data_IF_500694426919
#
_entry.id   IF_500694426919
#
_cell.length_a   1.000
_cell.length_b   1.000
_cell.length_c   1.000
_cell.angle_alpha   90.00
_cell.angle_beta   90.00
_cell.angle_gamma   90.00
#
_symmetry.space_group_name_H-M   'P 1'
#
loop_
_entity.id
_entity.type
_entity.pdbx_description
1 polymer ?
#
# COMPACT_ATOMS: atom_id res chain seq x y z
N UNK A 1 -18.84 -26.06 74.01
CA UNK A 1 -20.35 -26.57 74.08
C UNK A 1 -20.99 -26.09 72.57
N UNK A 2 -21.75 -26.94 71.42
CA UNK A 2 -22.87 -27.74 71.68
C UNK A 2 -23.89 -27.42 70.48
N UNK A 3 -24.17 -27.85 69.63
CA UNK A 3 -25.25 -28.17 68.87
C UNK A 3 -25.72 -26.48 68.31
N UNK A 4 -27.00 -26.77 66.96
CA UNK A 4 -26.91 -27.47 65.86
C UNK A 4 -27.82 -26.57 65.14
N UNK A 5 -28.34 -27.27 64.20
CA UNK A 5 -28.86 -28.69 62.94
C UNK A 5 -29.03 -28.22 62.03
N UNK A 6 -28.89 -29.13 61.09
CA UNK A 6 -29.10 -29.63 59.64
C UNK A 6 -30.65 -30.55 59.21
N UNK A 7 -31.34 -29.71 58.35
CA UNK A 7 -32.75 -30.42 58.43
C UNK A 7 -32.78 -30.62 56.44
N UNK A 8 -33.01 -31.82 56.18
CA UNK A 8 -33.26 -32.09 55.01
C UNK A 8 -34.63 -32.66 54.76
N UNK A 9 -35.55 -31.96 53.60
CA UNK A 9 -36.68 -31.79 52.89
C UNK A 9 -36.98 -32.24 51.68
N UNK A 10 -36.97 -33.30 50.75
CA UNK A 10 -36.86 -32.88 49.53
C UNK A 10 -38.57 -34.22 49.22
N UNK A 11 -39.43 -33.88 48.18
CA UNK A 11 -40.08 -34.69 47.54
C UNK A 11 -40.20 -33.78 46.01
N UNK A 12 -40.96 -34.71 45.17
CA UNK A 12 -41.13 -33.89 43.52
C UNK A 12 -42.62 -33.50 43.32
N UNK A 13 -42.16 -32.30 42.25
CA UNK A 13 -42.69 -32.46 41.43
C UNK A 13 -42.24 -31.33 40.57
N UNK A 14 -41.60 -30.99 39.54
CA UNK A 14 -42.12 -32.36 38.24
C UNK A 14 -42.55 -31.24 36.75
N UNK A 15 -41.67 -31.71 36.13
CA UNK A 15 -41.53 -31.40 34.62
C UNK A 15 -41.86 -29.91 34.30
N UNK A 16 -40.29 -29.23 34.25
CA UNK A 16 -40.02 -27.83 33.81
C UNK A 16 -38.63 -27.58 33.58
N UNK A 17 -37.70 -28.21 34.36
CA UNK A 17 -36.73 -27.79 34.14
C UNK A 17 -35.57 -28.28 32.89
N UNK A 18 -36.60 -29.09 32.14
CA UNK A 18 -35.61 -29.55 31.05
C UNK A 18 -35.68 -28.70 29.61
N UNK A 19 -37.10 -27.82 29.59
CA UNK A 19 -37.04 -27.09 28.39
C UNK A 19 -35.66 -26.35 28.59
N UNK A 20 -35.26 -25.45 29.67
CA UNK A 20 -34.10 -24.67 29.62
C UNK A 20 -32.75 -25.34 29.53
N UNK A 21 -32.45 -26.33 29.71
CA UNK A 21 -30.91 -26.89 29.43
C UNK A 21 -30.94 -27.64 28.06
N UNK A 22 -31.63 -27.27 27.04
CA UNK A 22 -31.48 -27.59 25.76
C UNK A 22 -31.64 -26.40 24.60
N UNK A 23 -31.68 -24.87 25.30
CA UNK A 23 -31.80 -24.12 23.97
C UNK A 23 -30.12 -22.78 24.54
N UNK A 24 -29.72 -23.13 25.15
CA UNK A 24 -28.49 -22.31 25.12
C UNK A 24 -27.04 -23.43 24.54
N UNK A 25 -27.48 -24.17 23.42
CA UNK A 25 -26.40 -24.94 23.09
C UNK A 25 -26.44 -25.64 21.20
N UNK A 26 -26.96 -24.47 20.35
CA UNK A 26 -26.91 -24.36 19.12
C UNK A 26 -26.61 -23.31 18.18
N UNK A 27 -25.41 -22.04 19.19
CA UNK A 27 -25.17 -21.00 18.68
C UNK A 27 -23.80 -21.23 18.53
N UNK A 28 -23.15 -21.72 17.32
CA UNK A 28 -21.37 -21.37 17.51
C UNK A 28 -21.38 -20.17 17.08
N UNK A 29 -21.12 -19.51 17.71
CA UNK A 29 -20.41 -17.76 17.58
C UNK A 29 -19.28 -18.26 17.21
N UNK A 30 -19.23 -18.34 15.42
CA UNK A 30 -17.85 -18.71 14.87
C UNK A 30 -16.88 -17.16 15.10
N UNK A 31 -16.15 -17.48 15.97
CA UNK A 31 -14.95 -16.22 16.40
C UNK A 31 -14.32 -15.92 15.23
N UNK A 32 -14.62 -15.22 14.48
CA UNK A 32 -14.18 -14.77 13.42
C UNK A 32 -12.04 -14.31 13.55
N UNK A 33 -11.66 -15.43 13.73
CA UNK A 33 -10.22 -15.39 14.39
C UNK A 33 -9.46 -14.22 12.73
N UNK A 34 -9.08 -12.69 13.39
CA UNK A 34 -8.08 -12.11 12.58
C UNK A 34 -7.19 -12.37 12.66
N UNK A 35 -6.33 -12.83 11.26
CA UNK A 35 -5.14 -13.27 11.78
C UNK A 35 -4.01 -12.19 11.65
N UNK A 36 -2.97 -11.97 12.90
CA UNK A 36 -1.88 -11.13 13.33
C UNK A 36 -0.68 -11.43 12.49
N UNK A 37 0.14 -10.28 11.71
CA UNK A 37 1.06 -10.08 11.34
C UNK A 37 1.63 -8.81 11.79
N UNK A 38 3.26 -9.45 11.94
CA UNK A 38 4.22 -7.94 12.58
C UNK A 38 5.48 -7.71 11.17
N UNK A 39 5.42 -6.35 11.45
CA UNK A 39 6.62 -6.10 10.08
C UNK A 39 7.77 -6.45 10.47
N UNK A 40 8.77 -6.82 9.92
CA UNK A 40 10.14 -7.03 10.71
C UNK A 40 11.02 -5.12 10.62
N UNK A 41 11.98 -5.45 10.76
CA UNK A 41 12.72 -4.25 10.98
C UNK A 41 13.01 -4.07 9.19
N UNK A 42 12.86 -2.96 9.15
CA UNK A 42 13.41 -2.23 7.44
C UNK A 42 14.90 -2.81 7.41
N UNK A 43 15.89 -2.83 8.04
CA UNK A 43 17.35 -3.57 8.33
C UNK A 43 17.15 -5.54 8.29
N UNK A 44 16.29 -6.15 7.98
CA UNK A 44 16.02 -7.08 8.83
C UNK A 44 17.13 -7.77 7.88
N UNK A 45 17.33 -7.68 6.77
CA UNK A 45 18.32 -8.67 5.68
C UNK A 45 19.62 -8.66 6.51
N UNK A 46 20.02 -7.25 7.43
CA UNK A 46 20.91 -7.00 7.82
C UNK A 46 21.48 -7.76 9.31
N UNK A 47 20.01 -8.13 10.13
CA UNK A 47 20.53 -8.78 10.95
C UNK A 47 20.74 -10.11 11.22
N UNK A 48 21.97 -10.19 12.13
CA UNK A 48 22.43 -11.85 12.05
C UNK A 48 21.21 -12.52 12.03
N UNK A 49 21.33 -13.69 10.98
CA UNK A 49 20.17 -15.11 11.30
C UNK A 49 19.76 -15.66 12.61
N UNK A 50 20.69 -15.67 13.66
CA UNK A 50 20.46 -16.59 14.67
C UNK A 50 19.90 -15.52 15.44
N UNK A 51 19.98 -13.91 15.78
CA UNK A 51 19.14 -12.68 16.10
C UNK A 51 18.08 -12.67 15.68
N UNK A 52 17.73 -12.86 14.46
CA UNK A 52 16.61 -12.91 13.95
C UNK A 52 15.68 -14.16 14.16
N UNK A 53 16.36 -15.35 14.39
CA UNK A 53 15.47 -16.67 14.69
C UNK A 53 15.00 -16.41 16.13
N UNK A 54 16.17 -15.49 17.10
CA UNK A 54 15.30 -15.35 18.54
C UNK A 54 14.28 -14.06 18.23
N UNK A 55 13.99 -13.83 17.58
CA UNK A 55 12.80 -12.33 17.40
C UNK A 55 11.58 -12.93 16.86
N UNK A 56 11.75 -13.67 15.91
CA UNK A 56 10.64 -14.21 14.63
C UNK A 56 10.55 -15.99 15.98
N UNK A 57 10.96 -16.18 16.62
CA UNK A 57 10.54 -17.91 17.72
C UNK A 57 9.98 -16.73 18.71
N UNK A 58 10.21 -15.82 19.57
CA UNK A 58 9.44 -14.71 20.30
C UNK A 58 8.33 -14.18 19.97
N UNK A 59 8.19 -13.93 18.19
CA UNK A 59 6.52 -13.94 18.16
C UNK A 59 5.78 -14.59 17.65
N UNK A 60 6.35 -16.20 17.24
CA UNK A 60 5.34 -17.36 17.08
C UNK A 60 5.00 -17.89 18.69
N UNK A 61 6.12 -17.56 19.65
CA UNK A 61 5.46 -17.88 20.95
C UNK A 61 4.35 -17.17 21.33
N UNK A 62 4.28 -15.98 21.20
CA UNK A 62 2.87 -14.79 21.20
C UNK A 62 1.56 -15.18 20.15
N UNK A 63 2.05 -16.08 19.29
CA UNK A 63 0.93 -16.47 18.39
C UNK A 63 0.39 -15.91 17.35
N UNK A 64 1.78 -14.70 16.96
CA UNK A 64 1.33 -14.71 16.12
C UNK A 64 1.63 -15.20 14.21
N UNK A 65 0.49 -15.13 13.35
CA UNK A 65 0.05 -15.97 11.95
C UNK A 65 1.37 -15.50 11.41
N UNK A 66 2.12 -14.95 11.29
CA UNK A 66 3.18 -14.36 10.54
C UNK A 66 3.69 -13.48 10.44
N UNK A 67 5.16 -12.55 9.86
CA UNK A 67 6.16 -11.55 9.20
C UNK A 67 5.20 -11.06 7.76
N UNK A 68 5.84 -9.85 8.17
CA UNK A 68 5.53 -8.52 6.77
C UNK A 68 7.12 -8.49 6.90
N UNK A 69 7.64 -8.03 5.64
CA UNK A 69 9.10 -7.53 5.11
C UNK A 69 8.96 -7.07 3.62
N UNK A 70 9.75 -6.09 3.63
CA UNK A 70 10.03 -5.43 2.16
C UNK A 70 10.95 -6.17 1.65
N UNK A 71 11.12 -6.41 0.01
CA UNK A 71 11.81 -7.05 -0.71
C UNK A 71 12.53 -5.83 -1.16
N UNK A 72 13.65 -4.93 -0.51
CA UNK A 72 14.28 -3.78 -1.21
C UNK A 72 14.68 -3.97 -2.46
N UNK A 73 14.06 -3.33 -3.67
CA UNK A 73 14.51 -3.31 -5.24
C UNK A 73 16.33 -2.93 -5.31
N UNK A 74 16.76 -2.15 -5.05
CA UNK A 74 18.09 -2.17 -5.14
C UNK A 74 19.16 -3.66 -4.53
N UNK A 75 18.54 -3.66 -3.65
CA UNK A 75 19.24 -4.54 -2.53
C UNK A 75 19.68 -5.77 -3.59
N UNK A 76 17.81 -6.38 -4.49
CA UNK A 76 17.94 -7.52 -5.49
C UNK A 76 18.32 -7.24 -6.84
N UNK A 77 18.06 -6.17 -7.19
CA UNK A 77 18.71 -6.11 -8.90
C UNK A 77 19.50 -4.93 -9.30
N UNK A 78 20.84 -5.20 -8.07
CA UNK A 78 22.14 -4.52 -8.17
C UNK A 78 22.39 -3.93 -9.54
N UNK A 79 22.49 -4.96 -10.25
CA UNK A 79 22.56 -4.83 -11.82
C UNK A 79 20.86 -4.91 -12.87
N UNK A 80 21.00 -4.22 -13.92
CA UNK A 80 19.98 -4.17 -14.64
C UNK A 80 19.58 -5.86 -15.22
N UNK A 81 18.19 -6.37 -14.93
CA UNK A 81 17.55 -7.48 -14.49
C UNK A 81 18.10 -8.70 -14.00
N UNK A 82 19.40 -8.36 -13.52
CA UNK A 82 20.10 -9.27 -12.03
C UNK A 82 19.41 -9.16 -10.67
N UNK A 83 19.18 -10.62 -10.55
CA UNK A 83 18.72 -10.32 -9.03
C UNK A 83 19.04 -11.51 -8.22
N UNK A 84 19.58 -10.82 -7.04
CA UNK A 84 20.12 -11.34 -5.90
C UNK A 84 19.01 -11.71 -5.12
N UNK A 85 18.44 -12.83 -4.69
CA UNK A 85 17.54 -13.33 -3.68
C UNK A 85 17.95 -13.85 -2.24
N UNK A 86 19.46 -13.57 -2.22
CA UNK A 86 19.73 -14.85 -1.41
C UNK A 86 19.74 -14.13 -0.07
N UNK A 87 20.00 -13.13 0.43
CA UNK A 87 19.60 -12.14 1.79
C UNK A 87 18.50 -12.86 2.14
N UNK A 88 17.24 -12.21 0.97
CA UNK A 88 15.86 -13.17 1.64
C UNK A 88 15.92 -14.22 2.02
N UNK A 89 15.93 -15.31 1.03
CA UNK A 89 15.71 -16.82 0.66
C UNK A 89 16.01 -17.18 2.40
N UNK A 90 17.59 -16.27 2.70
CA UNK A 90 17.57 -17.25 4.38
C UNK A 90 16.46 -17.09 5.68
N UNK A 91 15.48 -15.84 5.42
CA UNK A 91 14.19 -15.55 6.28
C UNK A 91 13.02 -15.80 6.19
N UNK A 92 12.93 -16.11 4.52
CA UNK A 92 11.29 -16.73 3.62
C UNK A 92 12.23 -18.54 4.33
N UNK A 93 13.10 -18.95 4.22
CA UNK A 93 13.59 -20.40 5.09
C UNK A 93 13.51 -20.24 6.42
N UNK A 94 13.79 -18.93 7.18
CA UNK A 94 13.51 -19.40 8.56
C UNK A 94 12.18 -19.19 9.28
N UNK A 95 11.15 -18.14 8.27
CA UNK A 95 9.64 -18.42 8.45
C UNK A 95 9.04 -19.70 8.38
N UNK A 96 9.48 -20.29 7.38
CA UNK A 96 8.84 -21.32 6.91
C UNK A 96 9.36 -22.72 8.16
N UNK A 97 10.54 -22.75 8.92
CA UNK A 97 11.36 -23.65 9.99
C UNK A 97 10.47 -23.33 11.17
N UNK A 98 9.83 -22.21 11.37
CA UNK A 98 9.50 -21.42 12.18
C UNK A 98 8.27 -21.61 12.25
N UNK A 99 7.55 -22.24 11.19
CA UNK A 99 5.93 -22.29 10.84
C UNK A 99 5.19 -20.72 10.72
N UNK A 100 5.68 -19.97 10.88
CA UNK A 100 5.43 -18.40 10.60
C UNK A 100 4.73 -18.46 8.54
N UNK A 101 3.94 -17.82 8.26
CA UNK A 101 3.33 -17.08 7.21
C UNK A 101 4.46 -15.95 6.80
N UNK A 102 4.52 -15.34 5.47
CA UNK A 102 4.95 -14.29 5.36
C UNK A 102 4.43 -13.89 4.31
N UNK A 103 4.42 -11.94 4.32
CA UNK A 103 4.04 -11.12 3.78
C UNK A 103 5.05 -10.46 3.04
N UNK A 104 5.02 -10.51 1.86
CA UNK A 104 6.35 -9.90 0.84
C UNK A 104 5.57 -8.68 0.16
N UNK A 105 6.67 -7.31 0.57
CA UNK A 105 6.51 -6.38 -0.03
C UNK A 105 7.28 -5.95 -1.22
N UNK A 106 6.86 -6.00 -2.78
CA UNK A 106 7.83 -5.52 -3.49
C UNK A 106 8.14 -4.28 -3.82
N UNK A 107 9.46 -3.82 -2.48
CA UNK A 107 9.84 -2.58 -2.25
C UNK A 107 10.29 -1.90 -3.21
N UNK A 108 9.41 -1.20 -4.72
CA UNK A 108 9.81 -0.20 -5.34
C UNK A 108 10.09 1.05 -5.11
N UNK A 109 10.86 1.54 -3.84
CA UNK A 109 10.78 2.96 -3.53
C UNK A 109 12.25 2.75 -2.44
N UNK A 110 12.08 4.50 -2.26
CA UNK A 110 13.43 5.04 -1.52
C UNK A 110 13.00 5.01 -0.08
N UNK A 111 13.61 4.28 0.93
CA UNK A 111 13.57 4.19 1.76
C UNK A 111 14.43 5.04 3.14
N UNK A 112 14.63 5.77 4.38
CA UNK A 112 15.25 6.60 4.66
C UNK A 112 15.60 8.09 3.80
N UNK A 113 14.62 9.55 4.20
CA UNK A 113 15.20 10.36 3.61
C UNK A 113 14.79 11.77 4.70
N UNK A 114 14.82 11.30 5.78
CA UNK A 114 14.81 12.57 7.29
C UNK A 114 15.85 12.33 7.92
N UNK A 115 16.51 13.80 8.32
CA UNK A 115 17.68 13.23 9.40
C UNK A 115 17.42 13.27 10.58
N UNK A 116 18.19 11.60 10.59
CA UNK A 116 17.89 10.38 11.61
C UNK A 116 17.45 9.32 11.58
N UNK A 117 17.17 8.99 10.46
CA UNK A 117 16.55 7.66 9.72
C UNK A 117 17.79 6.77 10.06
N UNK A 118 17.43 5.84 10.87
CA UNK A 118 18.21 4.91 11.11
C UNK A 118 19.02 3.89 9.97
N UNK A 119 17.60 3.78 8.69
CA UNK A 119 18.59 2.80 7.63
C UNK A 119 17.84 3.86 6.71
N UNK A 120 18.90 3.85 5.42
CA UNK A 120 18.59 4.66 4.14
C UNK A 120 18.86 3.33 3.12
N UNK A 121 18.06 3.02 2.31
CA UNK A 121 18.14 1.96 1.17
C UNK A 121 17.61 3.10 -0.22
N UNK A 122 17.92 3.23 -1.21
CA UNK A 122 17.74 3.91 -2.31
C UNK A 122 17.09 3.35 -3.35
N UNK A 123 16.62 3.81 -4.35
CA UNK A 123 16.18 2.57 -5.85
C UNK A 123 17.49 2.21 -6.30
N UNK A 124 17.62 1.74 -7.11
CA UNK A 124 19.38 1.06 -7.80
C UNK A 124 19.70 2.03 -8.60
N UNK A 125 21.07 2.27 -8.25
CA UNK A 125 22.00 3.01 -8.80
C UNK A 125 22.02 3.45 -10.14
N UNK A 126 21.99 2.69 -11.00
CA UNK A 126 21.41 2.44 -12.53
C UNK A 126 20.50 3.34 -12.44
N UNK A 127 19.49 3.70 -12.06
CA UNK A 127 17.96 4.24 -11.82
C UNK A 127 18.07 5.64 -12.00
N UNK A 128 18.95 5.89 -10.58
CA UNK A 128 20.20 7.20 -10.15
C UNK A 128 20.49 7.72 -11.63
N UNK A 129 21.61 7.30 -12.02
CA UNK A 129 22.33 7.49 -12.95
C UNK A 129 21.49 7.42 -14.41
N UNK A 130 20.09 6.91 -14.78
CA UNK A 130 19.52 7.33 -15.64
C UNK A 130 19.02 8.74 -15.46
N UNK A 131 17.91 9.09 -14.37
CA UNK A 131 17.86 10.13 -13.88
C UNK A 131 18.45 11.43 -14.36
N UNK A 132 20.22 10.89 -13.76
CA UNK A 132 20.65 12.34 -14.11
C UNK A 132 20.76 12.77 -15.61
N UNK A 133 20.62 11.68 -16.36
CA UNK A 133 20.90 11.73 -17.99
C UNK A 133 19.79 12.01 -18.95
N UNK A 134 18.46 11.99 -17.94
CA UNK A 134 16.62 11.64 -18.78
C UNK A 134 16.13 12.63 -17.84
N UNK A 135 15.07 13.86 -18.17
CA UNK A 135 14.43 14.50 -16.99
C UNK A 135 13.67 13.51 -17.32
N UNK A 136 12.75 14.03 -15.84
CA UNK A 136 11.05 13.01 -15.76
C UNK A 136 11.13 11.68 -15.24
N UNK A 137 12.42 11.39 -14.96
CA UNK A 137 12.53 10.06 -14.34
C UNK A 137 11.94 9.73 -13.21
N UNK A 138 11.95 11.08 -12.53
CA UNK A 138 11.40 11.25 -11.15
C UNK A 138 10.38 12.31 -10.89
N UNK A 139 9.52 12.00 -10.03
CA UNK A 139 8.23 13.05 -9.80
C UNK A 139 9.44 14.84 -9.32
N UNK A 140 8.77 15.55 -9.86
CA UNK A 140 8.67 16.75 -9.99
C UNK A 140 7.90 17.83 -9.54
N UNK A 141 8.14 17.98 -8.66
CA UNK A 141 7.03 19.76 -8.29
C UNK A 141 7.05 20.94 -9.30
N UNK A 142 6.37 22.24 -8.82
CA UNK A 142 6.42 23.19 -9.65
C UNK A 142 7.75 23.90 -9.42
N UNK A 143 8.21 24.14 -8.79
CA UNK A 143 10.02 24.19 -8.78
C UNK A 143 10.93 23.43 -9.49
N UNK A 144 10.95 22.81 -9.61
CA UNK A 144 11.83 21.42 -10.38
C UNK A 144 12.27 20.64 -9.17
N UNK A 145 11.75 20.65 -8.47
CA UNK A 145 12.32 19.58 -7.38
C UNK A 145 12.18 18.13 -7.17
N UNK A 146 12.88 16.81 -7.41
CA UNK A 146 12.55 15.81 -7.58
C UNK A 146 12.38 15.56 -6.39
N UNK A 147 11.68 14.11 -6.19
CA UNK A 147 11.64 13.12 -5.17
C UNK A 147 12.61 12.24 -5.56
N UNK A 148 13.54 11.59 -5.18
CA UNK A 148 14.11 10.30 -5.32
C UNK A 148 13.03 9.51 -5.08
N UNK A 149 12.36 9.55 -4.49
CA UNK A 149 11.21 8.23 -3.93
C UNK A 149 11.01 7.19 -4.86
N UNK A 150 10.73 7.49 -5.70
CA UNK A 150 9.95 6.55 -6.43
C UNK A 150 10.14 6.83 -8.29
N UNK A 151 10.02 6.18 -9.53
CA UNK A 151 9.89 6.94 -10.83
C UNK A 151 8.72 7.17 -11.06
N UNK A 152 8.56 8.31 -11.78
CA UNK A 152 7.48 9.06 -12.01
C UNK A 152 6.32 8.22 -12.79
N UNK A 153 5.42 7.92 -12.54
CA UNK A 153 4.31 7.40 -13.74
C UNK A 153 3.83 7.94 -15.27
N UNK A 154 4.62 9.40 -14.91
CA UNK A 154 4.92 9.93 -16.49
C UNK A 154 5.89 8.85 -17.49
N UNK A 155 6.71 7.97 -16.76
CA UNK A 155 7.91 7.71 -17.38
C UNK A 155 7.30 6.22 -17.45
N UNK A 156 6.34 5.12 -16.87
CA UNK A 156 6.10 3.84 -16.99
C UNK A 156 6.24 2.94 -18.26
N UNK A 157 5.94 4.36 -19.17
CA UNK A 157 6.02 3.23 -20.71
C UNK A 157 7.02 3.35 -21.88
N UNK A 158 8.11 4.45 -21.18
CA UNK A 158 9.15 5.33 -21.63
C UNK A 158 10.42 4.03 -21.88
N UNK A 159 10.97 3.93 -22.89
CA UNK A 159 12.03 2.51 -23.15
C UNK A 159 13.21 3.66 -22.34
N UNK A 160 13.37 3.93 -21.06
CA UNK A 160 14.69 5.24 -20.83
C UNK A 160 15.89 3.51 -19.66
N UNK A 161 15.19 2.85 -18.85
CA UNK A 161 16.02 2.04 -18.02
C UNK A 161 16.87 0.71 -18.99
N UNK A 162 17.94 0.72 -18.56
CA UNK A 162 18.95 -0.24 -18.83
C UNK A 162 18.38 -1.77 -18.48
N UNK A 163 18.58 -3.02 -19.10
CA UNK A 163 18.40 -3.96 -19.09
C UNK A 163 19.77 -5.04 -19.21
N UNK A 164 19.56 -6.23 -19.43
CA UNK A 164 21.00 -7.33 -19.76
C UNK A 164 21.32 -7.35 -20.55
N UNK A 165 20.64 -6.96 -22.09
CA UNK A 165 21.11 -6.04 -23.25
C UNK A 165 20.80 -4.84 -23.43
N UNK A 166 21.18 -4.80 -24.96
CA UNK A 166 21.05 -3.21 -25.34
C UNK A 166 19.97 -3.10 -25.76
N UNK A 167 18.57 -3.85 -25.42
CA UNK A 167 17.67 -3.32 -25.26
C UNK A 167 17.17 -2.51 -24.04
N UNK A 168 16.38 -1.31 -23.96
CA UNK A 168 15.97 -0.61 -23.25
C UNK A 168 14.87 -1.23 -22.83
N UNK A 169 14.41 -1.02 -21.29
CA UNK A 169 13.27 -1.71 -20.38
C UNK A 169 12.39 -0.65 -20.08
N UNK A 170 11.07 -0.65 -20.09
CA UNK A 170 10.38 0.58 -19.12
C UNK A 170 10.51 -0.10 -18.16
N UNK A 171 10.32 1.03 -17.42
CA UNK A 171 9.78 1.05 -15.48
C UNK A 171 8.67 -0.37 -15.29
N UNK A 172 7.68 -0.35 -16.18
CA UNK A 172 6.51 -1.20 -15.78
C UNK A 172 7.12 -2.50 -16.15
N UNK A 173 8.13 -3.09 -17.29
CA UNK A 173 8.63 -4.15 -17.72
C UNK A 173 9.70 -4.78 -16.94
N UNK A 174 10.40 -3.30 -15.67
CA UNK A 174 11.17 -3.72 -14.66
C UNK A 174 11.13 -4.42 -13.72
N UNK A 175 10.05 -3.58 -13.32
CA UNK A 175 8.81 -4.03 -12.39
C UNK A 175 8.43 -5.67 -12.75
N UNK A 176 8.03 -5.93 -13.36
CA UNK A 176 7.24 -7.19 -14.22
C UNK A 176 8.42 -8.32 -14.50
N UNK A 177 9.35 -7.62 -14.54
CA UNK A 177 10.85 -8.53 -14.63
C UNK A 177 11.21 -9.39 -13.03
N UNK A 178 11.35 -8.46 -12.27
CA UNK A 178 11.28 -7.98 -10.92
C UNK A 178 10.29 -9.46 -10.26
N UNK A 179 9.18 -9.41 -10.54
CA UNK A 179 7.96 -10.06 -10.00
C UNK A 179 7.97 -11.59 -10.51
N UNK A 180 8.78 -11.86 -12.34
CA UNK A 180 8.62 -12.63 -12.96
C UNK A 180 9.93 -13.38 -11.99
N UNK A 181 10.62 -12.99 -11.62
CA UNK A 181 12.16 -13.88 -11.29
C UNK A 181 12.05 -14.09 -10.20
N UNK A 182 11.00 -12.58 -8.76
CA UNK A 182 10.67 -13.20 -7.43
C UNK A 182 9.52 -15.06 -7.64
N UNK A 183 8.97 -14.96 -8.85
CA UNK A 183 8.06 -15.95 -8.20
C UNK A 183 8.50 -17.27 -9.08
N UNK A 184 9.55 -16.91 -9.74
CA UNK A 184 10.55 -18.05 -10.47
C UNK A 184 10.92 -18.72 -9.06
N UNK A 185 12.20 -18.17 -8.40
CA UNK A 185 12.79 -18.54 -7.01
C UNK A 185 12.32 -19.07 -6.30
N UNK A 186 11.22 -18.28 -5.72
CA UNK A 186 10.94 -18.54 -4.72
C UNK A 186 9.40 -19.30 -4.68
N UNK A 187 9.39 -20.20 -6.06
CA UNK A 187 7.89 -20.85 -6.58
C UNK A 187 7.79 -21.89 -5.38
N UNK A 188 8.75 -22.81 -4.79
CA UNK A 188 8.03 -23.72 -3.83
C UNK A 188 7.40 -22.85 -2.29
N UNK A 189 7.72 -21.66 -1.91
CA UNK A 189 7.13 -21.02 -0.81
C UNK A 189 5.61 -20.62 -1.07
N UNK A 190 6.13 -20.08 -2.02
CA UNK A 190 4.23 -19.37 -2.37
C UNK A 190 2.89 -20.41 -2.18
N UNK A 191 2.10 -19.59 -1.76
CA UNK A 191 0.79 -20.58 -1.70
C UNK A 191 0.99 -21.06 0.00
N UNK A 192 2.08 -21.62 0.45
CA UNK A 192 2.99 -22.31 2.08
C UNK A 192 3.35 -21.39 2.67
N UNK A 193 4.66 -21.02 2.70
CA UNK A 193 5.01 -19.93 4.13
C UNK A 193 4.19 -18.46 3.06
N UNK A 194 4.69 -18.53 2.00
CA UNK A 194 4.31 -16.75 1.44
C UNK A 194 3.25 -16.81 0.70
N UNK A 195 2.32 -16.10 1.52
CA UNK A 195 0.83 -16.28 1.33
C UNK A 195 0.21 -15.05 0.97
N UNK A 196 0.83 -14.01 1.04
CA UNK A 196 0.64 -12.85 0.01
C UNK A 196 2.24 -12.08 -0.66
N UNK A 197 1.68 -11.22 -1.50
CA UNK A 197 2.60 -10.37 -2.31
C UNK A 197 2.12 -8.95 -1.95
N UNK A 198 2.37 -7.92 -1.74
CA UNK A 198 2.10 -6.42 -1.67
C UNK A 198 3.25 -6.24 -2.91
N UNK A 199 2.54 -5.18 -3.68
CA UNK A 199 3.17 -4.32 -4.37
C UNK A 199 3.21 -3.32 -4.65
N UNK A 200 4.38 -2.69 -4.19
CA UNK A 200 4.72 -0.93 -4.10
C UNK A 200 4.36 -0.41 -5.40
N UNK A 201 3.57 0.92 -5.17
CA UNK A 201 2.80 1.47 -6.76
C UNK A 201 3.27 3.16 -6.40
N UNK A 202 4.67 3.49 -5.78
CA UNK A 202 4.70 5.10 -5.53
C UNK A 202 5.66 5.21 -4.34
N UNK A 203 5.68 5.97 -3.90
CA UNK A 203 6.70 6.32 -2.48
C UNK A 203 6.13 6.17 -1.14
N UNK A 204 6.89 5.04 -0.33
CA UNK A 204 6.16 4.20 0.36
C UNK A 204 6.04 3.02 0.28
N UNK A 205 5.81 2.63 -0.71
CA UNK A 205 5.13 1.55 -1.70
C UNK A 205 3.42 1.97 -2.04
N UNK A 206 3.33 3.03 -1.47
CA UNK A 206 1.70 3.72 -1.76
C UNK A 206 1.62 3.97 -2.91
N UNK A 207 0.27 3.93 -3.22
CA UNK A 207 -0.35 3.94 -4.65
C UNK A 207 -0.74 5.48 -4.63
N UNK A 208 0.15 6.22 -4.50
CA UNK A 208 0.25 7.96 -4.63
C UNK A 208 1.41 8.54 -5.43
N UNK A 209 1.12 10.21 -5.01
CA UNK A 209 2.24 11.21 -5.85
C UNK A 209 3.31 11.40 -3.82
N UNK A 210 4.19 12.33 -4.22
CA UNK A 210 5.23 12.50 -3.25
C UNK A 210 4.75 13.79 -2.72
N UNK A 211 3.57 14.00 -2.66
CA UNK A 211 3.06 15.27 -2.53
C UNK A 211 3.22 15.79 -0.93
N UNK A 212 4.15 15.04 -0.11
CA UNK A 212 4.19 15.55 1.18
C UNK A 212 5.50 15.21 2.03
N UNK A 213 6.23 15.10 0.65
CA UNK A 213 7.98 14.88 1.03
C UNK A 213 7.92 15.88 2.88
N UNK A 214 8.44 14.80 4.03
CA UNK A 214 8.59 15.58 5.07
C UNK A 214 9.92 16.29 5.11
N UNK A 215 10.74 16.80 4.13
CA UNK A 215 12.03 17.84 4.03
C UNK A 215 11.26 18.97 4.11
N UNK A 216 10.34 19.12 3.52
CA UNK A 216 9.27 19.99 3.12
C UNK A 216 8.02 20.56 3.75
N UNK A 217 7.38 19.80 3.98
CA UNK A 217 5.93 19.61 4.16
C UNK A 217 6.04 19.75 6.10
N UNK A 218 4.59 19.67 6.49
CA UNK A 218 4.39 19.44 8.03
C UNK A 218 2.89 19.41 7.87
N UNK A 219 2.57 18.32 8.66
CA UNK A 219 1.35 18.31 9.59
C UNK A 219 0.20 19.52 9.62
N UNK A 220 -0.71 20.31 10.02
CA UNK A 220 -1.84 19.38 8.75
C UNK A 220 -1.54 20.29 7.45
N UNK A 221 -0.48 20.50 6.39
CA UNK A 221 -0.49 21.41 5.29
C UNK A 221 -0.96 20.62 4.27
N UNK A 222 -1.52 21.32 3.06
CA UNK A 222 -2.43 20.47 2.09
C UNK A 222 -1.19 19.75 1.28
N UNK A 223 -0.50 19.52 1.38
CA UNK A 223 1.09 18.96 0.38
C UNK A 223 0.78 20.42 -1.21
N UNK A 224 1.15 19.84 -2.70
CA UNK A 224 1.82 19.99 -3.48
C UNK A 224 1.80 19.21 -4.96
N UNK A 225 1.07 19.22 -5.58
CA UNK A 225 0.91 18.35 -7.00
C UNK A 225 2.14 17.76 -7.26
N UNK A 226 2.57 16.87 -8.27
CA UNK A 226 3.52 16.40 -8.14
C UNK A 226 3.62 16.05 -9.91
N UNK A 227 3.22 16.60 -10.60
CA UNK A 227 2.95 16.22 -11.90
C UNK A 227 3.84 17.69 -13.14
N UNK A 228 5.02 17.48 -12.31
CA UNK A 228 5.81 18.92 -13.59
C UNK A 228 6.74 18.38 -14.56
N UNK A 229 7.32 17.29 -14.49
CA UNK A 229 8.17 16.53 -14.89
C UNK A 229 7.50 16.37 -16.31
N UNK A 230 8.10 16.48 -17.35
CA UNK A 230 8.01 16.76 -18.43
C UNK A 230 7.24 15.55 -19.40
N UNK A 231 7.35 14.32 -19.08
CA UNK A 231 6.57 13.42 -19.28
C UNK A 231 4.92 13.39 -18.59
N UNK A 232 4.94 14.35 -17.42
CA UNK A 232 3.18 14.23 -16.93
C UNK A 232 2.39 15.36 -17.95
N UNK A 233 4.24 16.53 -17.67
CA UNK A 233 3.03 18.08 -18.31
C UNK A 233 2.99 18.12 -19.96
N UNK A 234 3.94 17.03 -20.61
CA UNK A 234 3.65 16.19 -22.11
C UNK A 234 2.20 15.50 -22.12
N UNK A 235 1.62 14.87 -20.99
CA UNK A 235 0.79 14.05 -21.00
C UNK A 235 -0.85 15.01 -20.67
N UNK A 236 -0.51 15.77 -19.62
CA UNK A 236 -1.83 16.95 -19.44
C UNK A 236 -2.43 17.32 -20.72
N UNK A 237 -1.13 17.90 -21.28
CA UNK A 237 -1.47 19.01 -22.50
C UNK A 237 -2.48 18.14 -23.88
N UNK A 238 -2.03 16.88 -23.71
CA UNK A 238 -2.47 16.38 -24.52
C UNK A 238 -3.69 15.36 -24.57
N UNK A 239 -4.24 15.16 -22.95
CA UNK A 239 -5.61 15.24 -22.21
C UNK A 239 -6.65 16.42 -22.27
N UNK A 240 -5.74 17.35 -21.78
CA UNK A 240 -6.53 18.48 -21.94
C UNK A 240 -7.34 19.26 -23.50
N UNK A 241 -5.88 19.16 -24.79
CA UNK A 241 -6.81 19.20 -25.63
C UNK A 241 -7.53 18.14 -25.98
N UNK A 242 -7.63 17.14 -25.78
CA UNK A 242 -8.78 16.10 -26.17
C UNK A 242 -10.25 16.35 -25.42
N UNK A 243 -9.90 17.50 -24.00
CA UNK A 243 -11.13 17.42 -23.76
C UNK A 243 -11.58 19.17 -24.06
N UNK A 244 -10.93 19.77 -24.52
CA UNK A 244 -11.18 21.08 -25.32
C UNK A 244 -10.46 22.06 -25.14
N UNK A 245 -9.70 21.67 -24.02
CA UNK A 245 -8.99 23.39 -23.67
C UNK A 245 -7.51 23.29 -24.25
N UNK A 246 -7.58 24.64 -24.75
CA UNK A 246 -6.05 24.64 -25.01
C UNK A 246 -5.09 25.37 -24.34
N UNK A 247 -3.86 25.26 -24.50
CA UNK A 247 -2.68 26.13 -23.30
C UNK A 247 -2.27 26.51 -22.07
N UNK A 248 -3.38 25.06 -21.33
CA UNK A 248 -3.35 25.39 -20.22
C UNK A 248 -2.03 24.33 -19.56
N UNK A 249 -1.95 24.52 -18.11
CA UNK A 249 -0.81 23.93 -17.46
C UNK A 249 -1.21 23.50 -16.24
N UNK A 250 -0.68 22.64 -15.40
CA UNK A 250 -1.25 22.16 -14.10
C UNK A 250 -0.97 23.34 -13.09
N UNK A 251 -1.99 23.44 -12.19
CA UNK A 251 -2.25 24.55 -11.03
C UNK A 251 -1.09 24.99 -10.10
N UNK A 252 -0.78 25.75 -10.64
CA UNK A 252 0.75 26.32 -9.46
C UNK A 252 0.63 26.70 -8.31
N UNK A 253 1.35 27.00 -7.30
CA UNK A 253 1.19 27.83 -6.39
C UNK A 253 0.54 29.39 -6.26
N UNK A 254 0.71 29.70 -7.45
CA UNK A 254 -0.64 31.32 -7.64
C UNK A 254 -1.56 30.98 -7.10
N UNK A 255 -2.30 29.56 -7.87
CA UNK A 255 -3.54 29.09 -7.00
C UNK A 255 -3.43 27.97 -5.85
N UNK A 256 -2.59 27.03 -6.04
CA UNK A 256 -2.74 26.22 -5.00
C UNK A 256 -1.84 26.48 -3.53
N UNK A 257 -1.23 27.95 -3.56
CA UNK A 257 -0.52 28.00 -2.16
C UNK A 257 0.01 26.96 -2.19
N UNK A 258 1.21 26.41 -1.19
CA UNK A 258 2.43 26.18 -0.07
C UNK A 258 2.09 24.67 -0.23
N UNK A 259 2.96 23.69 0.20
CA UNK A 259 2.96 22.47 1.30
C UNK A 259 2.51 22.28 2.41
N UNK A 260 2.71 23.39 3.43
CA UNK A 260 2.32 23.93 4.69
C UNK A 260 1.30 24.86 4.59
N UNK A 261 0.16 24.75 3.48
CA UNK A 261 -0.92 26.55 3.45
C UNK A 261 -2.02 25.30 3.92
N UNK A 262 -2.90 25.98 4.08
CA UNK A 262 -4.63 25.21 4.21
C UNK A 262 -5.52 25.57 3.14
N UNK A 263 -6.23 25.29 2.84
CA UNK A 263 -7.20 24.58 2.08
C UNK A 263 -7.73 26.20 1.55
N UNK A 264 -8.53 27.08 2.62
CA UNK A 264 -8.82 28.50 2.44
C UNK A 264 -8.32 29.58 2.52
N UNK A 265 -6.96 29.56 2.35
CA UNK A 265 -5.88 30.42 2.11
C UNK A 265 -5.95 30.46 0.48
N UNK A 266 -6.21 29.31 -0.36
CA UNK A 266 -5.69 28.99 -1.66
C UNK A 266 -6.71 29.54 -2.36
N UNK A 267 -6.64 30.15 -3.54
CA UNK A 267 -7.58 30.04 -4.96
C UNK A 267 -7.72 28.64 -5.30
N UNK A 268 -7.42 27.87 -5.61
CA UNK A 268 -7.90 26.36 -6.04
C UNK A 268 -8.73 25.28 -5.01
N UNK A 269 -8.04 25.73 -3.34
CA UNK A 269 -8.76 24.59 -2.71
C UNK A 269 -9.97 25.31 -1.63
N UNK A 270 -9.90 26.76 -1.74
CA UNK A 270 -11.10 27.37 -1.28
C UNK A 270 -12.28 26.83 -1.64
N UNK A 271 -13.78 27.25 -0.84
CA UNK A 271 -15.08 26.90 -1.03
C UNK A 271 -15.23 27.48 -2.37
N UNK A 272 -15.92 26.59 -3.21
CA UNK A 272 -16.09 27.16 -4.27
C UNK A 272 -14.88 27.86 -5.51
N UNK A 273 -13.31 27.52 -4.90
CA UNK A 273 -12.40 27.46 -5.83
C UNK A 273 -12.20 26.99 -7.01
N UNK A 274 -10.98 27.03 -7.70
CA UNK A 274 -10.81 26.66 -8.85
C UNK A 274 -11.03 25.09 -9.05
N UNK A 275 -10.73 24.47 -8.05
CA UNK A 275 -11.08 22.73 -7.92
C UNK A 275 -12.69 22.85 -8.56
N UNK A 276 -13.36 23.91 -8.52
CA UNK A 276 -15.03 23.49 -9.33
C UNK A 276 -15.10 23.84 -10.46
N UNK A 277 -14.34 24.52 -11.02
CA UNK A 277 -14.18 24.56 -12.27
C UNK A 277 -14.31 23.52 -12.91
N UNK A 278 -14.29 23.94 -14.61
CA UNK A 278 -14.38 22.93 -15.67
C UNK A 278 -12.88 22.68 -15.47
N UNK A 279 -12.27 23.72 -16.03
CA UNK A 279 -10.25 23.06 -16.26
C UNK A 279 -10.10 22.35 -15.37
N UNK A 280 -10.48 22.70 -13.65
CA UNK A 280 -10.17 22.02 -12.25
C UNK A 280 -10.26 20.57 -12.39
N UNK A 281 -11.56 20.47 -12.80
CA UNK A 281 -11.98 18.88 -12.55
C UNK A 281 -11.33 18.60 -13.71
N UNK A 282 -11.26 18.76 -14.79
CA UNK A 282 -10.36 18.23 -15.73
C UNK A 282 -9.28 17.50 -15.39
N UNK A 283 -8.14 18.92 -14.65
CA UNK A 283 -7.36 17.85 -14.47
C UNK A 283 -6.85 16.95 -12.98
N UNK A 284 -7.84 17.43 -12.16
CA UNK A 284 -8.07 16.58 -11.35
C UNK A 284 -8.44 14.90 -11.85
N UNK A 285 -9.68 14.79 -12.80
CA UNK A 285 -9.75 13.61 -13.05
C UNK A 285 -8.43 13.33 -14.27
N UNK A 286 -7.77 14.09 -14.66
CA UNK A 286 -6.27 13.70 -15.03
C UNK A 286 -5.75 12.95 -13.96
N UNK A 287 -5.05 13.86 -12.74
CA UNK A 287 -4.21 13.56 -12.75
C UNK A 287 -4.39 12.01 -11.46
N UNK A 288 -5.78 12.09 -10.66
CA UNK A 288 -5.88 10.66 -10.56
C UNK A 288 -6.06 9.42 -11.26
N UNK A 289 -6.85 9.72 -12.50
CA UNK A 289 -6.64 8.77 -13.74
C UNK A 289 -5.28 8.38 -13.81
N UNK A 290 -4.37 9.21 -14.28
CA UNK A 290 -2.65 8.85 -14.32
C UNK A 290 -2.15 7.72 -13.44
N UNK A 291 -2.37 7.84 -12.25
CA UNK A 291 -2.68 7.00 -10.75
C UNK A 291 -3.16 6.05 -10.98
N UNK A 292 -4.75 5.88 -11.25
CA UNK A 292 -5.43 4.97 -11.30
C UNK A 292 -4.79 3.59 -12.41
N UNK A 293 -4.52 4.38 -13.72
CA UNK A 293 -4.08 3.69 -14.52
C UNK A 293 -2.37 3.22 -14.37
N UNK A 294 -1.66 3.68 -13.61
CA UNK A 294 -0.23 3.15 -13.24
C UNK A 294 -0.52 1.52 -12.42
N UNK A 295 -1.67 2.30 -10.93
CA UNK A 295 -1.59 0.64 -10.60
C UNK A 295 -2.29 -0.48 -11.34
N UNK A 296 -2.91 0.06 -12.85
CA UNK A 296 -3.54 -1.06 -13.50
C UNK A 296 -2.37 -1.38 -14.79
N UNK A 297 -1.23 -1.10 -14.41
CA UNK A 297 -0.11 -1.07 -15.49
C UNK A 297 0.79 -2.09 -14.73
N UNK A 298 0.95 -1.54 -13.52
CA UNK A 298 1.95 -2.55 -12.77
C UNK A 298 1.17 -4.26 -12.30
N UNK A 299 -0.16 -3.88 -11.99
CA UNK A 299 -0.92 -5.16 -11.31
C UNK A 299 -1.18 -5.80 -12.97
N UNK A 300 -1.15 -5.73 -14.38
CA UNK A 300 -1.18 -6.79 -15.15
C UNK A 300 -0.29 -7.23 -15.77
N UNK A 301 1.16 -7.08 -15.57
CA UNK A 301 2.10 -8.10 -16.11
C UNK A 301 2.20 -9.23 -14.73
N UNK A 302 1.68 -9.58 -13.65
CA UNK A 302 1.61 -10.05 -12.46
C UNK A 302 0.67 -11.66 -12.69
N UNK A 303 1.51 -12.42 -13.29
CA UNK A 303 0.38 -13.92 -13.64
C UNK A 303 -0.10 -14.64 -12.75
N UNK A 304 -1.49 -14.66 -13.00
CA UNK A 304 -2.51 -15.21 -11.94
C UNK A 304 -2.48 -16.54 -11.73
N UNK A 305 -1.41 -17.36 -12.58
CA UNK A 305 -1.03 -18.72 -12.69
C UNK A 305 -0.26 -19.41 -11.32
N UNK A 306 -0.83 -19.59 -10.23
CA UNK A 306 -0.71 -20.29 -8.80
C UNK A 306 0.02 -18.74 -8.34
N UNK A 307 -1.04 -18.01 -7.80
CA UNK A 307 -0.48 -16.87 -6.94
C UNK A 307 -0.37 -17.42 -5.74
N UNK A 308 0.39 -16.25 -4.68
CA UNK A 308 0.33 -16.40 -3.36
C UNK A 308 -1.47 -16.27 -3.09
N UNK A 309 -2.08 -16.46 -2.02
CA UNK A 309 -3.28 -16.55 -1.86
C UNK A 309 -3.73 -15.27 -1.77
N UNK A 310 -3.30 -14.24 -1.58
CA UNK A 310 -3.63 -12.75 -1.86
C UNK A 310 -2.47 -12.09 -2.78
N UNK A 311 -3.16 -10.61 -3.67
CA UNK A 311 -2.43 -10.33 -4.34
C UNK A 311 -2.73 -8.76 -3.90
N UNK A 312 -1.79 -7.73 -2.83
CA UNK A 312 -2.45 -6.59 -2.56
C UNK A 312 -1.49 -5.21 -2.53
N UNK A 313 -2.70 -4.11 -2.78
CA UNK A 313 -1.55 -2.55 -3.12
C UNK A 313 -1.59 -2.30 -2.13
N UNK A 314 -1.37 -1.30 -1.39
CA UNK A 314 -1.23 -0.41 -0.65
C UNK A 314 -1.70 0.93 -1.23
N UNK A 315 -3.06 1.71 -0.31
CA UNK A 315 -3.80 2.86 -1.10
C UNK A 315 -3.50 3.80 0.18
N UNK A 316 -3.16 5.00 -0.45
CA UNK A 316 -3.25 5.90 1.34
C UNK A 316 -4.10 6.66 1.00
N UNK A 317 -4.98 6.87 2.70
CA UNK A 317 -6.26 7.70 2.66
C UNK A 317 -6.03 8.98 3.44
N UNK A 318 -6.35 10.22 2.84
CA UNK A 318 -6.10 11.45 3.39
C UNK A 318 -7.40 11.78 4.37
N UNK A 319 -6.69 12.31 5.41
CA UNK A 319 -7.96 12.71 6.54
C UNK A 319 -7.75 13.60 7.55
N UNK A 320 -8.72 14.67 7.40
CA UNK A 320 -8.78 16.12 8.08
C UNK A 320 -10.25 15.47 8.96
N UNK A 321 -10.54 16.20 10.37
CA UNK A 321 -10.29 15.39 11.21
C UNK A 321 -11.63 14.89 11.94
N UNK A 322 -12.01 13.29 11.73
CA UNK A 322 -12.98 12.65 12.46
C UNK A 322 -12.73 11.30 11.79
N UNK A 323 -12.39 10.40 12.55
CA UNK A 323 -12.91 8.79 12.57
C UNK A 323 -12.44 8.17 11.37
N UNK A 324 -11.61 7.00 11.31
CA UNK A 324 -10.59 6.14 10.11
C UNK A 324 -11.38 5.53 9.06
N UNK A 325 -11.01 4.81 8.32
CA UNK A 325 -10.52 3.16 8.13
C UNK A 325 -11.84 2.70 6.38
N UNK A 326 -9.72 2.17 6.31
CA UNK A 326 -9.68 0.96 5.51
C UNK A 326 -8.04 0.51 5.63
N UNK A 327 -7.49 0.28 6.39
CA UNK A 327 -6.59 -0.99 6.39
C UNK A 327 -6.08 -1.50 8.38
N UNK A 328 -6.65 -2.71 8.13
CA UNK A 328 -7.24 -3.40 9.31
C UNK A 328 -5.87 -3.45 10.47
N UNK A 329 -5.83 -2.94 11.28
CA UNK A 329 -5.39 -2.95 12.71
C UNK A 329 -6.38 -2.83 13.79
N UNK A 330 -6.22 -3.40 14.62
CA UNK A 330 -7.13 -3.54 15.57
C UNK A 330 -7.52 -2.70 16.67
N UNK A 331 -8.78 -2.54 17.38
CA UNK A 331 -9.35 -2.02 18.88
C UNK A 331 -10.06 0.10 18.70
N UNK A 332 -10.60 -0.17 19.28
CA UNK A 332 -11.96 -0.69 19.60
C UNK A 332 -12.98 0.05 19.21
N UNK A 333 -14.29 -0.33 18.88
CA UNK A 333 -15.66 0.52 18.49
C UNK A 333 -16.55 1.14 19.69
N UNK A 334 -16.78 2.72 19.69
CA UNK A 334 -18.23 3.17 20.03
C UNK A 334 -18.86 4.01 19.36
N UNK A 335 -20.15 4.23 19.14
CA UNK A 335 -20.92 5.01 18.37
C UNK A 335 -21.08 5.78 17.15
N UNK A 336 -21.84 5.06 16.34
CA UNK A 336 -21.52 5.45 14.83
C UNK A 336 -23.54 5.92 14.77
N UNK A 337 -23.57 7.31 14.08
CA UNK A 337 -24.86 7.13 13.46
C UNK A 337 -24.31 8.64 12.60
N UNK A 338 -25.83 8.72 11.90
CA UNK A 338 -25.59 9.74 10.99
C UNK A 338 -25.12 10.20 10.14
N UNK A 339 -24.45 9.33 9.00
CA UNK A 339 -24.54 9.89 7.55
C UNK A 339 -24.81 9.00 6.59
N UNK A 340 -26.27 9.06 6.22
CA UNK A 340 -27.30 8.09 4.94
C UNK A 340 -28.38 9.01 4.24
N UNK A 341 -27.79 9.55 3.75
CA UNK A 341 -28.77 10.36 2.45
C UNK A 341 -27.49 10.75 1.46
N UNK A 342 -26.87 10.78 0.98
CA UNK A 342 -25.69 11.27 -0.32
C UNK A 342 -25.69 10.60 -1.21
N UNK A 343 -25.25 8.89 -0.66
CA UNK A 343 -24.54 7.72 -1.47
C UNK A 343 -25.91 7.09 -2.13
N UNK A 344 -26.77 7.38 -2.74
CA UNK A 344 -28.20 6.82 -3.44
C UNK A 344 -27.95 7.16 -4.84
N UNK A 345 -27.62 7.91 -5.26
CA UNK A 345 -27.34 8.91 -7.24
C UNK A 345 -26.57 9.00 -7.81
N UNK A 346 -25.72 7.97 -7.91
CA UNK A 346 -24.18 8.12 -8.95
C UNK A 346 -24.49 5.72 -9.26
N UNK A 347 -25.14 5.04 -10.20
CA UNK A 347 -24.63 4.18 -10.55
C UNK A 347 -24.03 4.87 -11.64
N UNK A 348 -22.78 4.79 -11.86
CA UNK A 348 -21.63 4.40 -13.19
C UNK A 348 -20.96 3.13 -13.10
N UNK A 349 -21.76 2.33 -14.28
CA UNK A 349 -20.61 1.72 -14.61
C UNK A 349 -18.97 0.86 -14.07
N UNK A 350 -19.56 0.57 -13.25
CA UNK A 350 -18.75 -0.72 -13.12
C UNK A 350 -18.97 -1.68 -13.33
N UNK A 351 -18.21 -2.67 -14.13
CA UNK A 351 -19.00 -4.48 -14.86
C UNK A 351 -19.03 -5.10 -14.03
N UNK A 352 -20.33 -5.62 -13.94
CA UNK A 352 -21.08 -6.16 -12.60
C UNK A 352 -20.31 -8.17 -12.83
N UNK A 353 -19.45 -8.43 -13.30
CA UNK A 353 -18.77 -9.59 -13.35
C UNK A 353 -18.13 -9.36 -11.86
N UNK A 354 -17.56 -8.93 -11.16
CA UNK A 354 -16.64 -9.08 -9.76
C UNK A 354 -17.47 -9.43 -8.52
N UNK A 355 -18.81 -9.43 -8.28
CA UNK A 355 -19.99 -9.70 -7.55
C UNK A 355 -20.51 -11.06 -7.37
N UNK A 356 -19.56 -12.26 -7.66
CA UNK A 356 -19.96 -13.65 -6.72
C UNK A 356 -18.99 -14.45 -6.81
N UNK A 357 -18.43 -14.76 -5.67
CA UNK A 357 -17.56 -15.72 -4.97
C UNK A 357 -17.41 -15.86 -3.53
N UNK A 358 -18.61 -15.25 -2.17
CA UNK A 358 -18.75 -15.93 -0.81
C UNK A 358 -20.11 -15.68 -0.97
N UNK A 359 -20.32 -17.06 -0.34
CA UNK A 359 -21.86 -17.53 0.23
C UNK A 359 -20.98 -18.30 0.69
#
# INVERSE_FOLDING_TARGET
>A
MRWAVLGSAAIAAGLGALGWYKFIRDDEHVMKTVDVYVMLQLNAADIPIDQLCKQMKQLKDVGVKGVMMDFWWSRVEKEPGYYDWSDYEKIVLLAKELGLRMQCVMAFHTCGEADGDDFVVKLPSWVIDVAKRIPGVFYEDEFGVKSEEYISIGADLERILPGRSLVKRTPIEAYSGFFKDFKKHFKSYLGSTITEVQVGLGPCGELRYPGYALSKWRFPGIGAFQCYDPFLLGDYQRYARQKGIENTVPPTKGTCGSYNSVPEETEFFKADGLYATEEGQIFLEWYFSRLAEHGDRVRRPVPLENPPAHLNLLIMEFHKPLVCTLTIRLFPLACLEHVTSSLRRQELFLDRRLLFLVK
#
